data_IF_552254920354
#
_entry.id   IF_552254920354
#
_cell.length_a   1.000
_cell.length_b   1.000
_cell.length_c   1.000
_cell.angle_alpha   90.00
_cell.angle_beta   90.00
_cell.angle_gamma   90.00
#
_symmetry.space_group_name_H-M   'P 1'
#
loop_
_entity.id
_entity.type
_entity.pdbx_description
1 polymer ?
#
# COMPACT_ATOMS: atom_id res chain seq x y z
N UNK A 1 -18.99 15.24 -28.97
CA UNK A 1 -19.74 16.37 -27.82
C UNK A 1 -20.83 15.21 -27.09
N UNK A 2 -20.63 15.45 -25.93
CA UNK A 2 -20.90 14.74 -24.69
C UNK A 2 -22.33 15.27 -24.51
N UNK A 3 -23.68 15.25 -25.09
CA UNK A 3 -24.70 15.78 -24.60
C UNK A 3 -25.08 15.31 -23.49
N UNK A 4 -25.64 16.45 -22.33
CA UNK A 4 -26.16 15.41 -20.93
C UNK A 4 -27.76 16.22 -20.73
N UNK A 5 -28.62 15.54 -20.34
CA UNK A 5 -29.80 15.77 -20.18
C UNK A 5 -30.14 16.68 -18.87
N UNK A 6 -30.43 17.50 -18.79
CA UNK A 6 -30.76 18.50 -17.65
C UNK A 6 -32.28 18.28 -17.00
N UNK A 7 -31.67 18.30 -15.95
CA UNK A 7 -33.34 17.49 -14.57
C UNK A 7 -34.01 18.62 -13.89
N UNK A 8 -34.66 19.15 -13.54
CA UNK A 8 -35.03 19.86 -12.38
C UNK A 8 -35.34 19.04 -11.55
N UNK A 9 -36.02 19.69 -10.03
CA UNK A 9 -35.90 19.52 -8.34
C UNK A 9 -36.63 18.08 -8.31
N UNK A 10 -37.94 18.34 -9.28
CA UNK A 10 -38.86 16.82 -9.34
C UNK A 10 -38.81 16.26 -10.28
N UNK A 11 -37.52 15.63 -10.90
CA UNK A 11 -36.78 14.64 -12.01
C UNK A 11 -37.53 14.83 -12.92
N UNK A 12 -38.01 16.00 -13.64
CA UNK A 12 -38.65 15.68 -15.25
C UNK A 12 -37.43 16.42 -15.46
N UNK A 13 -37.15 16.10 -17.33
CA UNK A 13 -35.99 16.52 -18.02
C UNK A 13 -36.53 18.20 -18.68
N UNK A 14 -35.93 19.51 -18.80
CA UNK A 14 -35.63 20.64 -18.94
C UNK A 14 -35.40 20.61 -20.17
N UNK A 15 -33.91 19.79 -20.33
CA UNK A 15 -33.36 20.83 -21.35
C UNK A 15 -32.51 19.83 -21.76
N UNK A 16 -31.61 19.74 -22.58
CA UNK A 16 -30.42 19.81 -22.98
C UNK A 16 -28.91 20.06 -22.85
N UNK A 17 -27.34 19.66 -22.22
CA UNK A 17 -26.53 20.79 -22.20
C UNK A 17 -25.01 20.39 -23.13
N UNK A 18 -24.87 20.80 -23.82
CA UNK A 18 -23.74 20.25 -24.97
C UNK A 18 -22.13 20.77 -23.98
N UNK A 19 -21.33 19.20 -23.56
CA UNK A 19 -20.62 19.69 -22.98
C UNK A 19 -19.16 19.61 -23.96
N UNK A 20 -18.00 20.76 -23.95
CA UNK A 20 -16.90 20.42 -24.28
C UNK A 20 -16.30 19.20 -23.97
N UNK A 21 -15.99 18.54 -25.38
CA UNK A 21 -15.17 17.11 -25.01
C UNK A 21 -14.24 17.15 -24.64
N UNK A 22 -13.01 18.13 -25.07
CA UNK A 22 -11.78 18.87 -24.49
C UNK A 22 -11.38 18.83 -22.89
N UNK A 23 -12.68 18.90 -22.06
CA UNK A 23 -12.89 18.81 -20.99
C UNK A 23 -13.21 17.68 -20.58
N UNK A 24 -14.06 17.44 -20.63
CA UNK A 24 -15.31 16.06 -20.65
C UNK A 24 -15.39 14.83 -20.93
N UNK A 25 -14.40 14.79 -22.09
CA UNK A 25 -14.66 13.26 -23.46
C UNK A 25 -12.64 12.94 -23.05
N UNK A 26 -12.31 13.36 -22.04
CA UNK A 26 -10.56 12.68 -21.91
C UNK A 26 -11.04 11.74 -21.59
N UNK A 27 -9.89 10.68 -22.51
CA UNK A 27 -9.71 9.42 -21.93
C UNK A 27 -9.60 8.90 -20.86
N UNK A 28 -9.73 7.92 -20.06
CA UNK A 28 -9.67 7.68 -18.46
C UNK A 28 -8.05 6.91 -18.46
N UNK A 29 -7.44 7.45 -17.67
CA UNK A 29 -5.91 7.04 -17.52
C UNK A 29 -5.73 5.97 -16.15
N UNK A 30 -5.79 4.88 -16.81
CA UNK A 30 -6.83 3.52 -15.58
C UNK A 30 -4.97 3.29 -14.51
N UNK A 31 -3.62 3.62 -15.45
CA UNK A 31 -2.34 3.44 -14.72
C UNK A 31 -2.68 4.54 -13.35
N UNK A 32 -2.93 5.59 -13.40
CA UNK A 32 -3.09 6.81 -12.65
C UNK A 32 -4.23 5.88 -11.32
N UNK A 33 -5.21 5.76 -11.90
CA UNK A 33 -6.23 5.37 -10.81
C UNK A 33 -5.54 4.09 -10.38
N UNK A 34 -5.27 3.25 -10.78
CA UNK A 34 -4.66 2.06 -10.10
C UNK A 34 -3.42 2.25 -9.46
N UNK A 35 -2.70 3.23 -9.57
CA UNK A 35 -1.76 4.10 -8.18
C UNK A 35 -2.33 5.08 -7.71
N UNK A 36 -3.49 5.51 -7.73
CA UNK A 36 -4.07 6.15 -6.31
C UNK A 36 -4.90 5.12 -5.23
N UNK A 37 -5.12 3.32 -6.07
CA UNK A 37 -5.43 2.90 -5.17
C UNK A 37 -4.66 2.20 -4.10
N UNK A 38 -3.69 1.83 -5.15
CA UNK A 38 -2.09 1.63 -4.47
C UNK A 38 -1.74 2.22 -3.44
N UNK A 39 -1.91 3.98 -3.29
CA UNK A 39 -1.21 4.40 -2.71
C UNK A 39 -2.59 4.41 -1.37
N UNK A 40 -3.60 4.60 -1.68
CA UNK A 40 -4.63 4.44 -0.33
C UNK A 40 -4.57 3.24 0.42
N UNK A 41 -4.51 1.97 -0.29
CA UNK A 41 -3.83 0.63 0.60
C UNK A 41 -2.52 0.84 1.26
N UNK A 42 -1.42 1.45 0.86
CA UNK A 42 -0.22 1.56 1.16
C UNK A 42 -0.49 2.43 2.39
N UNK A 43 -1.09 3.57 2.22
CA UNK A 43 -1.55 4.47 3.51
C UNK A 43 -2.08 4.22 4.64
N UNK A 44 -3.07 3.16 4.20
CA UNK A 44 -3.57 2.22 5.53
C UNK A 44 -2.70 1.60 6.11
N UNK A 45 -1.65 0.96 5.72
CA UNK A 45 -0.69 -0.25 6.17
C UNK A 45 -0.23 0.63 7.70
N UNK A 46 -0.43 -0.19 8.91
CA UNK A 46 0.35 0.58 10.36
C UNK A 46 2.25 0.50 9.83
N UNK A 47 2.34 -0.76 9.56
CA UNK A 47 3.50 -1.09 9.32
C UNK A 47 4.89 -1.60 10.67
N UNK A 48 3.89 -1.33 11.85
CA UNK A 48 4.02 -2.37 13.06
C UNK A 48 4.78 -3.44 13.50
N UNK A 49 4.99 -4.35 12.33
CA UNK A 49 5.66 -5.71 12.25
C UNK A 49 6.87 -5.54 12.79
N UNK A 50 7.56 -6.55 13.95
CA UNK A 50 8.39 -6.65 14.22
C UNK A 50 8.79 -7.68 14.70
N UNK A 51 10.16 -8.67 14.30
CA UNK A 51 10.77 -9.36 15.21
C UNK A 51 12.08 -9.33 15.56
N UNK A 52 12.77 -10.24 16.39
CA UNK A 52 13.60 -9.64 17.43
C UNK A 52 14.88 -10.12 16.46
N UNK A 53 15.95 -9.54 16.25
CA UNK A 53 17.07 -10.04 15.75
C UNK A 53 17.88 -10.47 16.84
N UNK A 54 18.97 -11.50 16.59
CA UNK A 54 19.50 -12.16 17.35
C UNK A 54 19.96 -11.39 18.62
N UNK A 55 20.67 -10.00 18.27
CA UNK A 55 20.87 -9.20 19.86
C UNK A 55 19.97 -8.66 20.63
N UNK A 56 18.69 -8.75 19.54
CA UNK A 56 17.58 -8.28 20.76
C UNK A 56 17.13 -9.50 21.74
N UNK A 57 17.36 -10.94 21.06
CA UNK A 57 16.80 -11.52 22.02
C UNK A 57 17.35 -11.68 23.47
N UNK A 58 16.76 -11.88 24.28
CA UNK A 58 17.61 -12.08 25.94
C UNK A 58 18.31 -13.18 25.83
N UNK A 59 19.10 -13.13 26.44
CA UNK A 59 19.86 -14.27 27.02
C UNK A 59 21.20 -14.51 25.59
N UNK A 60 22.23 -15.96 26.17
CA UNK A 60 23.04 -16.03 25.19
C UNK A 60 24.17 -15.51 25.01
N UNK A 61 24.57 -14.65 25.73
CA UNK A 61 25.99 -14.33 26.17
C UNK A 61 27.13 -15.03 26.45
N UNK A 62 26.57 -16.13 27.07
CA UNK A 62 27.58 -17.19 27.61
C UNK A 62 27.98 -18.15 26.76
N UNK A 63 28.80 -18.43 25.72
CA UNK A 63 29.44 -19.21 24.90
C UNK A 63 28.74 -20.65 25.29
N UNK A 64 28.03 -21.49 24.17
CA UNK A 64 27.53 -22.87 24.96
C UNK A 64 28.71 -23.93 25.48
N UNK A 65 29.63 -23.90 24.84
CA UNK A 65 31.00 -24.62 24.88
C UNK A 65 32.45 -24.25 24.44
N UNK A 66 33.31 -24.49 24.99
CA UNK A 66 34.55 -24.43 24.45
C UNK A 66 34.94 -24.54 22.70
N UNK A 67 35.51 -23.78 22.20
CA UNK A 67 36.08 -23.89 21.03
C UNK A 67 36.19 -25.05 20.05
N UNK A 68 37.42 -25.84 20.81
CA UNK A 68 37.76 -27.66 20.51
C UNK A 68 37.58 -28.32 21.36
N UNK A 69 37.79 -29.68 21.46
CA UNK A 69 37.51 -30.82 22.05
C UNK A 69 36.46 -31.06 22.77
N UNK A 70 35.57 -30.77 22.47
CA UNK A 70 33.64 -31.35 22.50
C UNK A 70 33.20 -31.92 21.83
N UNK A 71 33.66 -32.48 20.48
CA UNK A 71 32.71 -33.15 19.35
C UNK A 71 31.79 -32.84 18.77
N UNK A 72 31.45 -31.43 19.30
CA UNK A 72 30.16 -30.17 18.52
C UNK A 72 30.83 -29.19 17.84
N UNK A 73 30.06 -29.42 17.02
CA UNK A 73 29.80 -27.78 16.36
C UNK A 73 30.30 -26.59 16.69
N UNK A 74 31.12 -25.64 16.32
CA UNK A 74 31.55 -24.65 17.10
C UNK A 74 30.51 -23.27 16.96
N UNK A 75 30.08 -22.89 18.09
CA UNK A 75 28.82 -22.01 18.52
C UNK A 75 29.37 -20.88 19.49
N UNK A 76 28.96 -19.84 19.16
CA UNK A 76 29.58 -18.51 19.82
C UNK A 76 28.34 -18.07 20.96
N UNK A 77 26.87 -18.44 20.72
CA UNK A 77 25.73 -18.03 21.24
C UNK A 77 24.22 -19.02 20.94
N UNK A 78 23.51 -19.08 22.37
CA UNK A 78 22.38 -20.12 21.91
C UNK A 78 21.39 -19.44 21.11
N UNK A 79 21.39 -17.82 21.43
CA UNK A 79 20.68 -17.00 20.22
C UNK A 79 20.46 -16.56 18.93
N UNK A 80 21.87 -17.31 18.53
CA UNK A 80 22.08 -17.51 16.71
C UNK A 80 21.05 -18.48 16.13
N UNK A 81 20.49 -17.64 14.75
CA UNK A 81 19.75 -18.01 13.79
C UNK A 81 19.22 -19.51 14.19
N UNK A 82 19.87 -20.48 14.20
CA UNK A 82 19.96 -22.08 13.83
C UNK A 82 19.70 -22.63 15.42
N UNK A 83 19.20 -21.57 16.27
CA UNK A 83 18.93 -22.54 17.73
C UNK A 83 17.55 -22.05 17.58
N UNK A 84 16.92 -23.15 18.46
CA UNK A 84 15.17 -22.45 18.74
C UNK A 84 15.69 -21.64 19.68
N UNK A 85 14.56 -21.07 19.53
CA UNK A 85 14.25 -19.39 20.43
C UNK A 85 15.50 -18.43 19.99
N UNK A 86 15.99 -19.01 19.19
CA UNK A 86 17.37 -17.79 18.53
C UNK A 86 16.66 -16.45 17.94
N UNK A 87 17.33 -15.46 17.45
CA UNK A 87 16.78 -14.32 16.63
C UNK A 87 16.53 -15.04 15.31
N UNK A 88 15.86 -14.13 14.50
CA UNK A 88 15.80 -14.18 13.26
C UNK A 88 16.41 -12.86 12.56
N UNK A 89 17.28 -14.15 11.33
CA UNK A 89 18.39 -12.68 10.37
C UNK A 89 17.94 -11.52 9.84
N UNK A 90 17.04 -11.67 9.00
CA UNK A 90 16.38 -10.32 7.90
C UNK A 90 14.70 -10.90 8.81
N UNK A 91 14.79 -10.12 10.25
CA UNK A 91 13.72 -9.68 10.17
C UNK A 91 13.21 -8.46 10.42
N UNK A 92 11.61 -8.60 9.93
CA UNK A 92 10.76 -7.78 9.84
C UNK A 92 10.87 -6.35 10.61
N UNK A 93 11.33 -5.22 10.68
CA UNK A 93 11.40 -4.28 11.16
C UNK A 93 9.92 -3.15 10.83
N UNK A 94 9.65 -2.35 11.78
CA UNK A 94 8.81 -1.37 11.84
C UNK A 94 9.33 -0.48 10.94
N UNK A 95 8.33 -0.28 9.52
CA UNK A 95 8.31 0.94 8.28
C UNK A 95 7.26 1.47 7.74
N UNK A 96 7.39 3.28 7.87
CA UNK A 96 6.46 3.35 6.80
C UNK A 96 6.03 3.02 5.29
N UNK A 97 5.15 3.03 5.38
CA UNK A 97 4.60 2.30 3.45
C UNK A 97 4.15 3.61 2.70
N UNK A 98 3.67 4.58 3.50
CA UNK A 98 2.57 5.85 2.89
C UNK A 98 3.81 6.65 2.07
N UNK A 99 3.16 6.72 0.70
CA UNK A 99 3.67 7.82 -0.33
C UNK A 99 2.78 8.77 -0.77
N UNK A 100 3.37 9.71 -1.66
CA UNK A 100 2.40 10.49 -2.27
C UNK A 100 2.61 11.11 -3.43
N UNK A 101 1.45 11.27 -4.44
CA UNK A 101 1.22 11.41 -5.73
C UNK A 101 1.22 12.88 -5.83
N UNK A 102 1.92 13.34 -7.22
CA UNK A 102 2.56 14.24 -7.17
C UNK A 102 0.70 15.20 -7.58
N UNK A 103 0.69 16.45 -7.47
CA UNK A 103 -0.42 17.20 -7.47
C UNK A 103 -0.61 17.32 -9.27
N UNK A 104 -0.20 17.31 -10.55
CA UNK A 104 -0.85 16.77 -11.20
C UNK A 104 -1.49 15.57 -11.54
N UNK A 105 -1.12 14.23 -10.88
CA UNK A 105 -1.98 13.17 -11.29
C UNK A 105 -2.50 13.21 -10.16
N UNK A 106 -3.13 13.80 -9.50
CA UNK A 106 -3.93 13.68 -8.58
C UNK A 106 -5.09 14.58 -8.89
N UNK A 107 -4.76 16.06 -10.11
CA UNK A 107 -6.28 16.93 -10.43
C UNK A 107 -5.90 15.64 -11.72
N UNK A 108 -5.20 15.53 -12.79
CA UNK A 108 -5.59 14.20 -13.78
C UNK A 108 -6.63 13.27 -13.36
N UNK A 109 -6.24 12.12 -12.05
CA UNK A 109 -6.94 11.44 -11.61
C UNK A 109 -8.27 11.91 -11.46
N UNK A 110 -8.94 12.89 -10.76
CA UNK A 110 -10.05 13.87 -10.45
C UNK A 110 -10.86 13.80 -11.67
N UNK A 111 -10.55 14.54 -12.97
CA UNK A 111 -10.83 14.57 -13.88
C UNK A 111 -11.45 13.34 -14.88
N UNK A 112 -10.62 12.27 -14.90
CA UNK A 112 -10.67 11.09 -16.01
C UNK A 112 -10.91 9.83 -14.71
N UNK A 113 -11.27 10.23 -13.66
CA UNK A 113 -12.15 9.21 -12.83
C UNK A 113 -13.14 8.67 -12.65
N UNK A 114 -14.27 7.23 -13.15
CA UNK A 114 -15.42 7.30 -12.85
C UNK A 114 -15.85 7.95 -11.77
N UNK A 115 -17.16 8.64 -11.35
CA UNK A 115 -17.36 9.16 -10.37
C UNK A 115 -18.35 7.48 -9.51
N UNK A 116 -18.07 7.05 -8.59
CA UNK A 116 -19.32 6.38 -7.83
C UNK A 116 -20.63 6.34 -8.34
N UNK A 117 -21.12 7.57 -8.08
CA UNK A 117 -22.52 7.49 -8.55
C UNK A 117 -22.94 7.35 -9.86
N UNK A 118 -21.52 7.66 -11.29
CA UNK A 118 -22.21 7.08 -12.45
C UNK A 118 -21.99 5.55 -12.58
N UNK A 119 -21.14 4.81 -11.88
CA UNK A 119 -21.49 2.90 -11.84
C UNK A 119 -22.81 2.61 -10.91
N UNK A 120 -23.33 3.06 -10.21
CA UNK A 120 -25.07 3.44 -9.67
C UNK A 120 -25.74 3.19 -10.63
N UNK A 121 -25.70 3.83 -11.70
CA UNK A 121 -26.73 4.08 -13.06
C UNK A 121 -26.35 2.68 -14.48
N UNK A 122 -25.34 2.06 -14.23
CA UNK A 122 -25.24 0.81 -15.02
C UNK A 122 -25.76 -0.16 -14.64
N UNK A 123 -27.03 -0.15 -13.64
CA UNK A 123 -27.46 -1.64 -13.21
C UNK A 123 -28.56 -1.50 -13.00
#
# INVERSE_FOLDING_TARGET
MANVAVYNMEGKEVGSLELNDAIFGVEVNEHLVHMAVLQQLANNRQGTQKAKTRSEVSGGGRKPWRQKGTGHARQGSTRAPQWTHGGVVFAPVPRDYSFKLNKKEKSCLLYTSPSPRDMRRSR
#
